data_IF_220422148304
#
_entry.id   IF_220422148304
#
_cell.length_a   1.000
_cell.length_b   1.000
_cell.length_c   1.000
_cell.angle_alpha   90.00
_cell.angle_beta   90.00
_cell.angle_gamma   90.00
#
_symmetry.space_group_name_H-M   'P 1'
#
loop_
_entity.id
_entity.type
_entity.pdbx_description
1 polymer ?
#
# COMPACT_ATOMS: atom_id res chain seq x y z
N UNK A 1 -5.29 -13.35 -5.98
CA UNK A 1 -5.78 -14.67 -5.31
C UNK A 1 -6.77 -13.85 -4.68
N UNK A 2 -7.94 -14.63 -4.46
CA UNK A 2 -8.99 -14.83 -3.30
C UNK A 2 -8.64 -15.88 -2.16
N UNK A 3 -8.93 -15.36 -1.17
CA UNK A 3 -9.59 -13.87 -0.42
C UNK A 3 -9.07 -12.64 -0.61
N UNK A 4 -7.89 -12.89 -0.73
CA UNK A 4 -7.00 -11.43 -0.44
C UNK A 4 -7.21 -10.66 -1.50
N UNK A 5 -7.31 -8.86 -1.28
CA UNK A 5 -7.32 -8.25 -2.25
C UNK A 5 -6.41 -6.90 -1.73
N UNK A 6 -6.26 -6.21 -3.22
CA UNK A 6 -5.67 -4.33 -2.44
C UNK A 6 -6.50 -3.52 -3.04
N UNK A 7 -6.64 -2.01 -2.89
CA UNK A 7 -7.43 -1.30 -3.27
C UNK A 7 -6.13 -0.98 -5.12
N UNK A 8 -5.50 -1.34 -5.74
CA UNK A 8 -5.23 -1.46 -6.39
C UNK A 8 -5.83 -2.34 -7.35
N UNK A 9 -6.11 -3.48 -7.31
CA UNK A 9 -7.26 -4.32 -7.83
C UNK A 9 -8.78 -3.78 -8.06
N UNK A 10 -8.99 -2.86 -6.71
CA UNK A 10 -10.71 -3.00 -6.81
C UNK A 10 -10.89 -0.86 -7.20
N UNK A 11 -10.14 -0.75 -7.64
CA UNK A 11 -10.39 1.01 -7.68
C UNK A 11 -10.57 1.17 -9.02
N UNK A 12 -10.40 -0.09 -10.04
CA UNK A 12 -10.97 0.49 -11.42
C UNK A 12 -12.68 0.44 -11.40
N UNK A 13 -13.57 0.17 -10.24
CA UNK A 13 -15.14 0.26 -9.99
C UNK A 13 -15.46 1.88 -10.16
N UNK A 14 -14.08 2.61 -9.85
CA UNK A 14 -14.57 4.04 -9.20
C UNK A 14 -14.21 5.17 -10.52
N UNK A 15 -14.04 4.94 -11.56
CA UNK A 15 -13.23 5.21 -12.42
C UNK A 15 -14.60 4.78 -14.07
N UNK A 16 -14.32 5.83 -14.75
CA UNK A 16 -14.90 5.45 -16.06
C UNK A 16 -14.05 4.85 -17.34
N UNK A 17 -14.93 4.98 -18.24
CA UNK A 17 -14.05 3.54 -19.67
C UNK A 17 -13.22 3.91 -20.29
N UNK A 18 -12.82 5.86 -19.99
CA UNK A 18 -11.77 6.82 -19.76
C UNK A 18 -10.47 6.65 -19.12
N UNK A 19 -10.32 5.86 -18.17
CA UNK A 19 -9.20 5.98 -17.49
C UNK A 19 -8.89 4.66 -17.60
N UNK A 20 -7.59 3.41 -17.66
CA UNK A 20 -7.01 2.38 -17.87
C UNK A 20 -6.23 2.39 -16.70
N UNK A 21 -6.44 1.52 -15.56
CA UNK A 21 -5.83 1.15 -14.71
C UNK A 21 -4.72 0.28 -14.74
N UNK A 22 -3.42 0.36 -14.73
CA UNK A 22 -2.65 -0.77 -14.81
C UNK A 22 -1.52 -0.72 -13.66
N UNK A 23 -2.04 -2.22 -13.12
CA UNK A 23 -1.48 -2.82 -11.78
C UNK A 23 -0.64 -3.63 -11.89
N UNK A 24 0.60 -2.90 -11.66
CA UNK A 24 1.84 -3.31 -11.44
C UNK A 24 2.66 -4.21 -9.73
N UNK A 25 1.36 -3.47 -9.19
CA UNK A 25 1.54 -3.90 -7.58
C UNK A 25 1.79 -5.50 -7.36
N UNK A 26 2.55 -6.01 -6.31
CA UNK A 26 3.01 -7.41 -5.92
C UNK A 26 3.42 -7.48 -4.83
N UNK A 27 2.41 -8.92 -4.36
CA UNK A 27 2.45 -8.95 -2.60
C UNK A 27 4.18 -9.32 -2.17
N UNK A 28 4.52 -9.04 -0.54
CA UNK A 28 5.17 -9.46 -0.19
C UNK A 28 6.66 -8.50 -0.99
N UNK A 29 6.71 -7.57 -1.50
CA UNK A 29 7.59 -6.48 -1.72
C UNK A 29 7.85 -5.32 -1.63
N UNK A 30 9.00 -4.97 -0.99
CA UNK A 30 9.39 -3.44 -0.57
C UNK A 30 9.28 -2.71 -1.77
N UNK A 31 10.11 -1.04 -1.40
CA UNK A 31 10.45 -0.85 -2.88
C UNK A 31 11.96 -1.00 -3.24
N UNK A 32 12.62 -1.34 -2.23
CA UNK A 32 14.06 -1.89 -2.56
C UNK A 32 14.20 -3.16 -3.68
N UNK A 33 13.52 -4.00 -3.29
CA UNK A 33 12.75 -5.16 -3.87
C UNK A 33 12.12 -5.46 -4.91
N UNK A 34 11.50 -4.35 -5.34
CA UNK A 34 11.05 -4.08 -6.45
C UNK A 34 11.49 -3.46 -7.66
N UNK A 35 12.55 -2.36 -7.08
CA UNK A 35 13.18 -1.84 -7.67
C UNK A 35 14.71 -2.95 -8.56
N UNK A 36 14.84 -3.77 -7.56
CA UNK A 36 16.03 -4.91 -7.80
C UNK A 36 15.35 -5.89 -8.22
N UNK A 37 14.60 -6.25 -8.24
CA UNK A 37 13.61 -7.14 -9.17
C UNK A 37 13.31 -6.77 -10.65
N UNK A 38 13.86 -5.74 -10.91
CA UNK A 38 13.69 -5.09 -12.46
C UNK A 38 12.39 -4.73 -12.81
N UNK A 39 11.34 -4.58 -11.83
CA UNK A 39 10.28 -4.32 -11.76
C UNK A 39 9.46 -2.52 -12.23
N UNK A 40 10.49 -1.63 -11.72
CA UNK A 40 10.12 -0.72 -12.41
C UNK A 40 10.54 -0.47 -13.62
N UNK A 41 11.78 -0.73 -14.32
CA UNK A 41 12.00 -0.76 -14.98
C UNK A 41 11.16 -1.29 -16.35
N UNK A 42 10.38 -2.41 -16.13
CA UNK A 42 9.36 -3.05 -16.55
C UNK A 42 7.90 -1.74 -16.81
N UNK A 43 7.90 -1.66 -15.65
CA UNK A 43 6.56 -0.20 -15.70
C UNK A 43 6.69 0.96 -16.45
N UNK A 44 7.81 1.31 -16.33
CA UNK A 44 8.35 2.66 -17.21
C UNK A 44 8.48 2.43 -18.85
N UNK A 45 8.55 1.12 -19.26
CA UNK A 45 8.05 0.68 -20.72
C UNK A 45 7.19 0.84 -21.31
N UNK A 46 6.03 1.01 -20.11
CA UNK A 46 4.30 1.41 -20.10
C UNK A 46 4.57 2.63 -20.55
N UNK A 47 4.61 3.35 -19.51
CA UNK A 47 4.62 4.71 -19.05
C UNK A 47 4.53 5.76 -20.01
N UNK A 48 3.23 6.80 -20.24
CA UNK A 48 3.74 7.72 -20.70
C UNK A 48 3.18 9.29 -20.35
N UNK A 49 3.81 10.20 -20.92
CA UNK A 49 3.23 11.67 -20.48
C UNK A 49 2.54 11.72 -20.35
N UNK A 50 1.67 12.53 -19.04
CA UNK A 50 0.61 12.29 -18.61
C UNK A 50 -0.09 11.64 -17.93
N UNK A 51 0.53 10.32 -17.52
CA UNK A 51 0.01 8.99 -16.37
C UNK A 51 0.12 9.37 -15.27
N UNK A 52 -0.43 8.51 -14.16
CA UNK A 52 -0.53 9.14 -12.84
C UNK A 52 0.50 7.94 -12.33
N UNK A 53 1.33 7.93 -11.52
CA UNK A 53 2.13 7.08 -10.90
C UNK A 53 1.46 6.75 -9.75
N UNK A 54 0.94 5.87 -8.81
CA UNK A 54 0.35 5.99 -7.40
C UNK A 54 1.76 4.45 -7.26
N UNK A 55 2.11 5.24 -5.87
CA UNK A 55 3.24 4.67 -5.50
C UNK A 55 2.96 4.22 -3.78
N UNK A 56 2.84 2.95 -3.63
CA UNK A 56 2.39 2.71 -2.02
C UNK A 56 3.52 1.84 -1.67
N UNK A 57 4.40 1.63 -0.73
CA UNK A 57 5.19 1.19 0.32
C UNK A 57 5.65 1.53 1.45
N UNK A 58 5.95 0.37 2.16
CA UNK A 58 6.44 0.51 3.39
C UNK A 58 6.35 -0.77 4.80
N UNK A 59 4.87 -1.29 3.81
CA UNK A 59 4.71 -2.42 5.41
C UNK A 59 5.79 -3.74 4.97
N UNK A 60 7.07 -4.07 3.82
CA UNK A 60 7.72 -4.58 3.78
C UNK A 60 9.38 -4.12 4.15
N UNK A 61 9.06 -2.55 3.84
CA UNK A 61 10.43 -2.16 4.16
C UNK A 61 10.71 -1.73 5.14
N UNK A 62 9.49 -1.64 6.17
CA UNK A 62 9.91 -1.67 7.56
C UNK A 62 10.56 -3.27 8.48
N UNK A 63 10.81 -4.17 7.70
CA UNK A 63 10.85 -5.44 8.17
C UNK A 63 12.55 -5.43 7.58
N UNK A 64 12.82 -4.61 6.89
CA UNK A 64 14.42 -4.54 6.56
C UNK A 64 15.41 -3.96 7.96
N UNK A 65 16.04 -4.27 7.60
CA UNK A 65 17.11 -4.07 9.39
C UNK A 65 18.57 -3.84 9.13
N UNK A 66 19.70 -3.38 9.75
CA UNK A 66 21.01 -2.87 10.04
C UNK A 66 21.06 -1.46 9.17
N UNK A 67 22.76 -1.35 8.63
CA UNK A 67 23.03 0.36 8.79
C UNK A 67 22.34 0.85 7.63
N UNK A 68 22.13 1.48 7.41
CA UNK A 68 21.65 2.23 6.47
C UNK A 68 19.89 1.92 5.66
N UNK A 69 19.44 1.28 6.53
CA UNK A 69 18.40 0.83 6.53
C UNK A 69 17.28 1.46 7.41
N UNK A 70 16.09 2.31 6.94
CA UNK A 70 15.14 2.89 7.86
C UNK A 70 14.34 3.96 6.67
N UNK A 71 13.63 4.34 7.15
CA UNK A 71 12.53 5.17 6.75
C UNK A 71 12.67 6.13 6.23
N UNK A 72 13.78 7.06 6.90
CA UNK A 72 14.45 8.31 6.34
C UNK A 72 15.83 8.02 5.39
N UNK A 73 16.44 6.84 5.44
CA UNK A 73 17.51 6.64 5.21
C UNK A 73 17.09 6.03 3.38
N UNK A 74 17.23 4.08 3.37
CA UNK A 74 17.23 3.47 2.18
C UNK A 74 15.65 3.43 1.74
N UNK A 75 14.23 3.83 2.49
CA UNK A 75 13.51 4.06 2.25
C UNK A 75 13.01 4.93 1.16
N UNK A 76 13.65 6.37 2.14
CA UNK A 76 13.10 7.13 1.15
C UNK A 76 14.26 7.83 -0.11
N UNK A 77 14.92 7.19 -0.14
CA UNK A 77 16.04 6.89 -1.42
C UNK A 77 15.73 6.12 -2.45
N UNK A 78 14.41 5.02 -2.06
CA UNK A 78 13.71 4.29 -3.07
C UNK A 78 12.62 5.01 -3.54
N UNK A 79 11.97 5.60 -2.61
CA UNK A 79 10.70 5.75 -3.07
C UNK A 79 10.95 7.46 -4.13
N UNK A 80 12.37 8.44 -3.65
CA UNK A 80 13.02 9.24 -4.46
C UNK A 80 12.97 8.53 -6.20
N UNK A 81 13.34 7.48 -6.04
CA UNK A 81 14.14 6.94 -7.56
C UNK A 81 12.53 6.87 -8.22
N UNK A 82 11.24 6.22 -7.57
CA UNK A 82 10.29 6.04 -8.39
C UNK A 82 9.41 7.72 -9.02
N UNK A 83 9.97 9.04 -7.81
CA UNK A 83 9.40 10.19 -8.37
C UNK A 83 10.44 10.66 -9.69
N UNK A 84 11.24 10.57 -9.51
CA UNK A 84 12.05 11.23 -10.21
C UNK A 84 12.03 10.21 -11.77
N UNK A 85 12.04 8.46 -11.89
CA UNK A 85 11.75 8.30 -13.09
C UNK A 85 10.54 8.17 -13.88
N UNK A 86 9.61 8.85 -13.05
CA UNK A 86 7.92 9.11 -13.02
C UNK A 86 7.76 10.42 -13.45
N UNK A 87 8.37 11.11 -13.60
CA UNK A 87 8.78 12.70 -13.56
C UNK A 87 9.90 12.56 -15.03
N UNK A 88 10.85 12.39 -15.44
CA UNK A 88 11.45 11.81 -16.71
C UNK A 88 10.50 11.33 -17.80
N UNK A 89 9.58 10.56 -17.87
CA UNK A 89 8.48 10.15 -18.57
C UNK A 89 7.80 11.13 -18.86
N UNK A 90 7.55 12.52 -17.82
CA UNK A 90 6.69 13.28 -17.89
C UNK A 90 4.81 12.84 -16.91
N UNK A 91 5.08 11.81 -16.51
CA UNK A 91 4.28 11.17 -15.70
C UNK A 91 4.18 12.06 -14.13
N UNK A 92 2.84 11.94 -13.67
CA UNK A 92 2.53 12.37 -12.23
C UNK A 92 2.56 11.43 -11.53
N UNK A 93 3.71 11.77 -10.23
CA UNK A 93 3.84 10.49 -9.22
C UNK A 93 2.77 11.36 -8.15
N UNK A 94 2.07 9.89 -7.54
CA UNK A 94 1.29 10.24 -6.33
C UNK A 94 1.89 9.09 -5.64
N UNK A 95 2.15 9.88 -4.00
CA UNK A 95 2.78 9.07 -3.37
C UNK A 95 1.04 8.22 -2.00
N UNK A 96 1.13 7.12 -1.60
CA UNK A 96 0.19 6.75 -0.97
C UNK A 96 0.99 6.21 0.44
N UNK A 97 0.19 6.71 1.67
CA UNK A 97 0.72 6.13 2.59
C UNK A 97 0.43 4.33 2.82
N UNK A 98 1.28 3.33 3.55
CA UNK A 98 0.40 1.78 3.76
C UNK A 98 -0.93 1.72 4.57
N UNK A 99 -1.65 1.17 4.16
CA UNK A 99 -2.98 1.19 5.24
C UNK A 99 -2.79 0.42 6.29
N UNK A 100 -3.11 0.70 7.69
CA UNK A 100 -3.28 0.30 8.50
C UNK A 100 -3.58 -1.24 9.20
N UNK A 101 -2.76 -1.81 9.64
CA UNK A 101 -3.02 -3.35 9.94
C UNK A 101 -3.86 -3.19 10.94
N UNK A 102 -5.09 -3.84 11.34
CA UNK A 102 -6.19 -4.15 11.92
C UNK A 102 -5.74 -4.44 13.18
N UNK A 103 -4.82 -3.79 14.40
CA UNK A 103 -4.28 -4.18 15.78
C UNK A 103 -4.76 -2.76 16.37
N UNK A 104 -5.60 -3.58 17.43
CA UNK A 104 -6.11 -2.63 18.62
C UNK A 104 -5.34 -2.58 19.59
N UNK A 105 -5.62 -1.39 20.67
CA UNK A 105 -4.86 -1.46 21.54
C UNK A 105 -6.03 -2.08 23.03
N UNK A 106 -5.97 -1.88 24.34
CA UNK A 106 -7.17 -2.11 24.82
C UNK A 106 -8.12 -1.20 25.33
N UNK A 107 -8.13 -0.24 24.76
CA UNK A 107 -8.65 1.22 24.61
C UNK A 107 -9.65 1.17 23.24
N UNK A 108 -9.57 -0.14 22.43
CA UNK A 108 -10.46 -0.27 20.82
C UNK A 108 -9.51 1.26 19.70
N UNK A 109 -8.04 1.52 20.55
CA UNK A 109 -7.75 2.48 19.32
C UNK A 109 -6.69 1.60 18.43
N UNK A 110 -6.61 1.44 17.49
CA UNK A 110 -5.61 1.14 16.07
C UNK A 110 -3.88 1.70 16.39
N UNK A 111 -3.12 0.51 16.80
CA UNK A 111 -2.28 0.56 17.10
C UNK A 111 -1.01 1.53 15.45
N UNK A 112 -0.22 2.40 15.98
CA UNK A 112 1.09 2.20 14.63
C UNK A 112 1.49 0.92 14.70
N UNK A 113 1.41 0.54 13.51
CA UNK A 113 2.55 -0.52 12.73
C UNK A 113 3.49 -0.16 11.91
N UNK A 114 3.80 1.04 11.58
CA UNK A 114 4.36 1.10 10.62
C UNK A 114 5.81 2.17 10.93
N UNK A 115 5.86 2.28 12.36
CA UNK A 115 6.96 3.05 12.92
C UNK A 115 7.00 4.58 11.46
N UNK A 116 8.06 5.11 11.25
CA UNK A 116 8.44 6.41 11.17
C UNK A 116 7.97 6.10 9.05
N UNK A 117 7.55 5.41 8.68
CA UNK A 117 7.42 4.99 6.87
C UNK A 117 6.16 5.82 6.44
N UNK A 118 5.57 5.77 7.39
CA UNK A 118 4.09 7.04 6.84
C UNK A 118 4.52 7.79 6.99
N UNK A 119 5.58 8.90 8.03
CA UNK A 119 5.45 9.83 8.34
C UNK A 119 6.59 10.23 7.05
N UNK A 120 7.68 9.47 6.82
CA UNK A 120 8.29 9.77 5.96
C UNK A 120 8.23 9.78 4.49
N UNK A 121 6.95 8.99 4.11
CA UNK A 121 5.83 9.63 2.83
C UNK A 121 5.43 10.57 2.69
N UNK A 122 4.57 11.35 3.98
CA UNK A 122 4.27 12.89 4.29
C UNK A 122 5.79 13.78 3.96
N UNK A 123 6.43 13.26 4.56
CA UNK A 123 8.12 14.37 4.37
C UNK A 123 8.52 14.60 2.93
N UNK A 124 8.62 13.48 2.42
CA UNK A 124 8.81 13.00 0.70
C UNK A 124 7.56 14.29 0.24
N UNK A 125 6.56 13.86 0.42
CA UNK A 125 5.44 14.32 -0.57
C UNK A 125 5.23 15.92 -0.37
N UNK A 126 5.36 16.49 0.56
CA UNK A 126 5.85 17.89 1.38
C UNK A 126 6.78 18.56 -0.04
N UNK A 127 8.45 17.73 0.30
CA UNK A 127 9.61 18.36 -0.37
C UNK A 127 10.03 18.05 -1.80
N UNK A 128 9.04 17.42 -2.11
CA UNK A 128 8.69 16.99 -3.58
C UNK A 128 7.79 17.83 -4.09
N UNK A 129 6.83 18.36 -3.26
CA UNK A 129 5.94 19.10 -3.69
C UNK A 129 4.76 18.25 -4.91
N UNK A 130 4.48 17.12 -3.82
CA UNK A 130 3.58 16.06 -5.24
C UNK A 130 2.29 15.32 -4.25
N UNK A 131 1.39 15.47 -4.65
CA UNK A 131 0.36 14.56 -4.10
C UNK A 131 0.38 13.56 -3.05
N UNK A 132 -0.43 13.37 -1.81
CA UNK A 132 0.06 12.30 -1.12
C UNK A 132 -1.83 11.68 -0.84
N UNK A 133 -2.15 10.52 -0.91
CA UNK A 133 -3.23 9.53 -0.47
C UNK A 133 -2.97 9.03 1.35
N UNK A 134 -3.42 9.85 2.31
CA UNK A 134 -3.15 9.07 3.06
C UNK A 134 -3.88 7.76 3.66
N UNK A 135 -4.05 6.74 3.17
CA UNK A 135 -5.23 5.53 3.47
C UNK A 135 -4.60 5.02 5.32
N UNK A 136 -3.18 5.90 5.41
CA UNK A 136 -2.97 5.02 6.66
C UNK A 136 -4.02 5.97 7.92
N UNK A 137 -4.34 7.42 7.76
CA UNK A 137 -5.15 8.04 8.66
C UNK A 137 -6.33 7.50 8.18
N UNK A 138 -6.78 7.44 6.78
CA UNK A 138 -8.21 7.30 6.11
C UNK A 138 -8.75 5.65 6.81
N UNK A 139 -7.64 4.58 6.80
CA UNK A 139 -7.74 3.46 7.07
C UNK A 139 -7.96 3.29 8.36
N UNK A 140 -7.64 4.25 9.61
CA UNK A 140 -7.32 4.23 11.11
C UNK A 140 -9.15 4.34 11.49
N UNK A 141 -8.97 5.98 10.67
CA UNK A 141 -10.57 6.56 10.86
C UNK A 141 -11.58 5.56 10.93
N UNK A 142 -11.70 4.47 9.61
CA UNK A 142 -12.39 3.72 9.03
C UNK A 142 -12.43 2.60 10.40
N UNK A 143 -11.40 2.06 10.72
CA UNK A 143 -11.51 0.54 11.42
C UNK A 143 -11.83 1.21 13.08
N UNK A 144 -11.49 2.29 13.21
CA UNK A 144 -12.45 3.06 14.96
C UNK A 144 -13.13 3.03 14.53
N UNK A 145 -13.90 3.82 13.75
CA UNK A 145 -15.68 3.80 13.49
C UNK A 145 -16.42 2.65 13.64
N UNK A 146 -15.78 1.58 12.74
CA UNK A 146 -16.54 0.45 12.75
C UNK A 146 -15.96 -0.45 14.08
N UNK A 147 -14.74 0.08 15.04
CA UNK A 147 -15.02 -0.85 16.06
C UNK A 147 -14.19 -2.07 15.63
N UNK A 148 -13.97 -2.60 17.34
CA UNK A 148 -13.39 -4.25 16.54
C UNK A 148 -13.57 -5.37 16.28
N UNK A 149 -14.83 -5.71 16.46
CA UNK A 149 -15.74 -6.80 15.62
C UNK A 149 -15.77 -6.21 14.55
N UNK A 150 -16.74 -5.53 14.03
CA UNK A 150 -17.16 -5.07 12.58
C UNK A 150 -16.07 -4.44 11.72
N UNK A 151 -14.93 -4.10 11.76
CA UNK A 151 -13.74 -4.07 11.21
C UNK A 151 -13.02 -5.53 10.59
N UNK A 152 -13.31 -6.32 11.41
CA UNK A 152 -12.52 -8.05 10.49
C UNK A 152 -13.70 -8.43 9.15
N UNK A 153 -15.08 -7.35 8.91
CA UNK A 153 -15.04 -7.45 7.81
C UNK A 153 -14.33 -6.73 6.45
N UNK A 154 -13.32 -6.04 6.93
CA UNK A 154 -12.66 -5.26 5.96
C UNK A 154 -11.51 -6.62 5.68
N UNK A 155 -11.05 -7.09 6.31
CA UNK A 155 -9.84 -7.93 6.99
C UNK A 155 -10.12 -9.55 6.39
N UNK A 156 -8.92 -10.46 6.09
CA UNK A 156 -9.17 -11.67 5.69
C UNK A 156 -9.32 -12.20 7.07
N UNK A 157 -10.69 -12.12 7.12
CA UNK A 157 -11.34 -13.43 8.37
C UNK A 157 -12.36 -13.95 8.01
N UNK A 158 -11.71 -15.37 7.61
CA UNK A 158 -13.09 -15.88 6.73
C UNK A 158 -13.05 -17.43 8.02
N UNK A 159 -13.83 -18.59 8.27
CA UNK A 159 -14.33 -19.63 8.48
C UNK A 159 -13.30 -20.43 7.59
N UNK A 160 -13.06 -21.84 8.27
CA UNK A 160 -12.10 -22.95 7.67
C UNK A 160 -13.20 -23.30 6.78
N UNK A 161 -13.09 -24.04 5.31
CA UNK A 161 -13.56 -24.52 4.32
C UNK A 161 -14.57 -22.58 3.38
N UNK A 162 -14.82 -21.75 3.49
CA UNK A 162 -14.97 -20.93 3.35
C UNK A 162 -14.89 -21.01 1.29
N UNK A 163 -14.05 -21.31 1.15
CA UNK A 163 -12.97 -21.00 -0.26
C UNK A 163 -12.19 -22.60 -0.49
N UNK A 164 -12.49 -22.96 -1.91
CA UNK A 164 -11.67 -24.11 -2.20
C UNK A 164 -10.50 -24.55 -1.96
N UNK A 165 -10.05 -25.32 -1.14
CA UNK A 165 -9.04 -25.68 -0.64
C UNK A 165 -8.76 -25.06 0.63
N UNK A 166 -9.01 -24.49 1.38
CA UNK A 166 -8.92 -23.42 2.41
C UNK A 166 -9.73 -24.33 3.72
N UNK A 167 -8.23 -25.14 4.37
CA UNK A 167 -9.02 -26.23 5.56
C UNK A 167 -8.84 -25.37 7.01
N UNK A 168 -8.16 -24.14 6.99
CA UNK A 168 -7.68 -23.79 7.53
C UNK A 168 -8.67 -22.18 7.99
N UNK A 169 -9.38 -21.80 9.29
CA UNK A 169 -9.84 -21.02 9.51
C UNK A 169 -8.43 -19.31 9.66
N UNK A 170 -9.16 -18.13 8.19
CA UNK A 170 -7.88 -17.04 8.24
C UNK A 170 -8.48 -16.12 9.06
N UNK A 171 -7.32 -15.31 9.51
CA UNK A 171 -7.44 -14.53 10.44
C UNK A 171 -6.06 -13.19 10.27
N UNK A 172 -6.35 -13.03 9.03
CA UNK A 172 -4.90 -11.69 8.94
C UNK A 172 -5.87 -10.39 9.05
N UNK A 173 -5.02 -10.08 10.15
CA UNK A 173 -5.05 -8.83 10.60
C UNK A 173 -4.05 -7.54 9.62
N UNK A 174 -3.73 -8.00 8.14
CA UNK A 174 -2.81 -7.22 7.96
C UNK A 174 -3.67 -6.80 6.25
N UNK A 175 -3.98 -7.70 5.24
CA UNK A 175 -4.47 -7.85 4.18
C UNK A 175 -5.87 -7.63 4.06
N UNK A 176 -6.55 -6.83 3.40
CA UNK A 176 -7.96 -6.62 3.21
C UNK A 176 -8.36 -7.97 2.26
N UNK A 177 -9.88 -8.41 2.51
CA UNK A 177 -10.48 -8.65 1.55
C UNK A 177 -11.18 -7.92 -0.07
N UNK A 178 -12.03 -7.98 -0.61
CA UNK A 178 -12.50 -7.68 -1.44
C UNK A 178 -13.86 -6.50 -1.23
N UNK A 179 -13.83 -6.55 -0.11
CA UNK A 179 -14.94 -5.48 0.32
C UNK A 179 -14.06 -4.19 1.31
N UNK A 180 -12.70 -4.76 1.99
CA UNK A 180 -11.63 -3.68 2.43
C UNK A 180 -10.86 -2.69 1.80
N UNK A 181 -11.09 -3.78 0.37
CA UNK A 181 -9.90 -2.84 -0.57
C UNK A 181 -10.30 -1.96 -1.58
#
# INVERSE_FOLDING_TARGET
NEPWASWGQMITRFFTDKVCIANYAESGLSANTFIGGKRLDKLLTQMKKGDYLLIEFGHNDQKQKGPGKGAYYSFSYYIKQFIDEARLKGAYPVLVTPTRRRQYDKNGKIKDTHADYPAAIRDIAVRENIPVIDLQDMTKVLCETMGVEESKHLYVHYPANTYPGQTQELKDNTHFNTFGA
#
